data_IF_996898274797
#
_entry.id   IF_996898274797
#
_cell.length_a   1.000
_cell.length_b   1.000
_cell.length_c   1.000
_cell.angle_alpha   90.00
_cell.angle_beta   90.00
_cell.angle_gamma   90.00
#
_symmetry.space_group_name_H-M   'P 1'
#
loop_
_entity.id
_entity.type
_entity.pdbx_description
1 polymer ?
#
# COMPACT_ATOMS: atom_id res chain seq x y z
N UNK A 1 -7.18 11.04 3.59
CA UNK A 1 -7.49 9.98 2.56
C UNK A 1 -8.20 11.33 1.89
N UNK A 2 -9.32 11.51 1.80
CA UNK A 2 -9.97 12.37 0.93
C UNK A 2 -8.57 13.69 -0.22
N UNK A 3 -8.08 14.32 0.49
CA UNK A 3 -7.11 15.18 -0.24
C UNK A 3 -6.07 13.93 -1.21
N UNK A 4 -5.93 12.65 -1.14
CA UNK A 4 -5.38 11.97 -1.79
C UNK A 4 -6.00 11.27 -2.97
N UNK A 5 -7.38 11.16 -2.72
CA UNK A 5 -8.49 10.72 -3.37
C UNK A 5 -8.81 12.05 -4.61
N UNK A 6 -8.52 13.04 -4.31
CA UNK A 6 -8.71 14.58 -5.24
C UNK A 6 -7.53 14.60 -6.22
N UNK A 7 -6.34 14.05 -6.14
CA UNK A 7 -4.72 14.17 -6.51
C UNK A 7 -5.18 13.29 -7.99
N UNK A 8 -6.63 12.24 -7.49
CA UNK A 8 -6.09 10.95 -8.92
C UNK A 8 -6.94 11.63 -10.01
N UNK A 9 -6.67 12.92 -10.53
CA UNK A 9 -7.61 13.62 -11.72
C UNK A 9 -6.36 13.56 -12.62
N UNK A 10 -6.33 14.10 -13.67
CA UNK A 10 -5.87 14.84 -14.85
C UNK A 10 -5.11 16.26 -15.04
N UNK A 11 -5.84 16.99 -14.13
CA UNK A 11 -5.12 18.10 -13.90
C UNK A 11 -3.74 18.32 -12.87
N UNK A 12 -3.87 17.57 -11.65
CA UNK A 12 -2.99 16.96 -11.02
C UNK A 12 -1.58 16.63 -10.91
N UNK A 13 -2.08 15.30 -12.42
CA UNK A 13 -0.86 14.70 -13.39
C UNK A 13 -0.71 15.71 -13.90
N UNK A 14 -0.95 16.66 -14.74
CA UNK A 14 -0.36 17.80 -15.84
C UNK A 14 0.69 18.57 -15.02
N UNK A 15 0.42 18.74 -13.93
CA UNK A 15 1.10 19.50 -13.20
C UNK A 15 2.56 18.57 -12.59
N UNK A 16 2.42 17.76 -12.14
CA UNK A 16 3.17 17.18 -12.34
C UNK A 16 4.48 17.08 -13.21
N UNK A 17 3.72 16.59 -14.57
CA UNK A 17 4.19 15.83 -15.78
C UNK A 17 4.76 17.10 -16.25
N UNK A 18 4.62 18.24 -15.95
CA UNK A 18 5.11 20.08 -16.38
C UNK A 18 6.15 20.25 -15.60
N UNK A 19 6.23 19.75 -14.35
CA UNK A 19 7.34 19.89 -13.59
C UNK A 19 8.43 18.79 -13.83
N UNK A 20 8.45 17.77 -14.04
CA UNK A 20 9.18 17.03 -14.76
C UNK A 20 9.54 17.14 -15.70
N UNK A 21 8.91 17.97 -16.64
CA UNK A 21 9.50 17.95 -17.79
C UNK A 21 10.21 19.45 -17.95
N UNK A 22 10.28 20.27 -17.21
CA UNK A 22 10.74 21.43 -16.93
C UNK A 22 12.33 21.14 -16.07
N UNK A 23 12.67 20.43 -15.16
CA UNK A 23 13.45 19.65 -14.69
C UNK A 23 14.18 19.08 -15.46
N UNK A 24 13.60 17.91 -16.22
CA UNK A 24 14.38 17.12 -17.14
C UNK A 24 15.05 18.39 -18.25
N UNK A 25 14.21 19.15 -18.64
CA UNK A 25 14.86 20.38 -19.61
C UNK A 25 16.16 21.40 -18.97
N UNK A 26 15.77 21.32 -18.22
CA UNK A 26 16.99 21.76 -17.02
C UNK A 26 18.29 21.18 -16.92
N UNK A 27 18.52 19.79 -17.15
CA UNK A 27 19.69 19.04 -16.80
C UNK A 27 19.68 18.19 -18.03
N UNK A 28 19.43 18.79 -19.33
CA UNK A 28 19.67 18.01 -20.25
C UNK A 28 19.41 16.22 -20.46
N UNK A 29 18.49 16.10 -19.54
CA UNK A 29 17.48 14.77 -19.93
C UNK A 29 16.56 15.08 -20.50
N UNK A 30 16.57 13.79 -21.97
CA UNK A 30 15.95 13.76 -23.11
C UNK A 30 15.17 12.68 -22.29
N UNK A 31 13.58 13.01 -22.45
CA UNK A 31 12.57 12.61 -21.96
C UNK A 31 11.78 11.37 -23.39
N UNK A 32 12.04 11.71 -24.26
CA UNK A 32 11.87 10.87 -25.48
C UNK A 32 13.00 9.79 -26.00
N UNK A 33 14.50 9.65 -25.18
CA UNK A 33 14.88 8.94 -25.22
C UNK A 33 14.40 7.50 -25.23
N UNK A 34 13.86 6.71 -26.49
CA UNK A 34 14.15 5.68 -26.63
C UNK A 34 14.64 4.52 -25.91
N UNK A 35 14.66 3.36 -25.18
CA UNK A 35 15.47 3.27 -23.83
C UNK A 35 16.58 2.25 -25.32
N UNK A 36 17.68 2.35 -25.01
CA UNK A 36 18.33 1.27 -25.80
C UNK A 36 18.49 -0.02 -25.99
N UNK A 37 17.40 -0.99 -26.26
CA UNK A 37 16.53 -2.18 -26.14
C UNK A 37 17.28 -3.48 -26.44
N UNK A 38 17.97 -4.05 -25.58
CA UNK A 38 19.07 -5.19 -26.06
C UNK A 38 17.93 -5.47 -27.63
N UNK A 39 18.04 -5.62 -28.70
CA UNK A 39 17.41 -6.91 -29.83
C UNK A 39 17.32 -8.21 -28.60
N UNK A 40 15.91 -8.41 -28.40
CA UNK A 40 15.83 -9.57 -27.60
C UNK A 40 16.19 -10.70 -29.27
N UNK A 41 16.87 -11.70 -28.72
CA UNK A 41 17.22 -12.89 -30.04
C UNK A 41 16.49 -14.08 -29.30
N UNK A 42 15.36 -14.56 -30.16
CA UNK A 42 14.67 -15.53 -29.93
C UNK A 42 15.88 -16.77 -29.75
N UNK A 43 15.80 -17.84 -28.31
CA UNK A 43 16.97 -18.56 -28.76
C UNK A 43 16.22 -19.57 -29.87
N UNK A 44 17.49 -20.05 -30.20
CA UNK A 44 17.64 -21.19 -31.17
C UNK A 44 17.08 -22.08 -31.46
N UNK A 45 16.83 -22.69 -29.99
CA UNK A 45 15.56 -23.64 -29.39
C UNK A 45 14.47 -23.57 -29.86
N UNK A 46 13.47 -22.16 -30.05
CA UNK A 46 12.42 -22.29 -30.49
C UNK A 46 12.12 -21.30 -31.66
N UNK A 47 13.06 -21.81 -32.43
CA UNK A 47 12.83 -21.41 -34.18
C UNK A 47 11.29 -21.79 -34.60
N UNK A 48 11.02 -22.91 -34.47
CA UNK A 48 9.68 -23.25 -34.90
C UNK A 48 8.36 -23.30 -34.09
N UNK A 49 8.36 -22.04 -32.47
CA UNK A 49 6.94 -21.95 -32.39
C UNK A 49 6.93 -20.52 -32.70
N UNK A 50 5.66 -20.66 -32.84
CA UNK A 50 4.87 -19.21 -32.74
C UNK A 50 4.82 -18.59 -31.54
N UNK A 51 5.37 -17.28 -31.40
CA UNK A 51 5.07 -16.53 -30.17
C UNK A 51 4.16 -15.32 -30.52
N UNK A 52 2.79 -15.56 -29.57
CA UNK A 52 1.16 -14.82 -30.00
C UNK A 52 1.93 -13.61 -29.59
N UNK A 53 2.57 -13.23 -28.30
CA UNK A 53 2.70 -12.11 -27.59
C UNK A 53 3.78 -12.17 -26.65
N UNK A 54 4.52 -11.42 -26.53
CA UNK A 54 5.51 -11.03 -24.99
C UNK A 54 5.19 -10.83 -24.35
N UNK A 55 4.81 -11.43 -22.59
CA UNK A 55 4.82 -10.75 -21.79
C UNK A 55 5.80 -9.96 -21.26
N UNK A 56 5.02 -8.66 -20.54
CA UNK A 56 6.28 -7.99 -20.44
C UNK A 56 7.32 -6.99 -21.11
N UNK A 57 6.54 -6.53 -21.92
CA UNK A 57 6.87 -5.65 -23.44
C UNK A 57 6.43 -4.61 -22.13
N UNK A 58 7.17 -3.23 -22.25
CA UNK A 58 6.51 -1.94 -21.90
C UNK A 58 6.04 -1.21 -23.08
N UNK A 59 4.83 -0.90 -23.16
CA UNK A 59 4.22 0.26 -24.48
C UNK A 59 5.24 1.27 -24.43
N UNK A 60 5.42 1.69 -25.71
CA UNK A 60 6.49 2.93 -25.44
C UNK A 60 5.84 3.98 -24.57
N UNK A 61 6.95 4.64 -23.72
CA UNK A 61 6.69 5.49 -22.72
C UNK A 61 5.84 7.15 -23.06
N UNK A 62 4.88 6.51 -22.95
CA UNK A 62 4.01 7.42 -23.49
C UNK A 62 3.27 8.12 -22.49
N UNK A 63 3.07 9.83 -22.06
CA UNK A 63 2.44 10.42 -21.61
C UNK A 63 1.17 10.01 -20.78
N UNK A 64 0.44 9.11 -21.31
CA UNK A 64 -1.13 7.99 -21.22
C UNK A 64 -0.53 7.05 -20.80
N UNK A 65 0.52 6.61 -20.41
CA UNK A 65 1.30 5.57 -19.75
C UNK A 65 1.62 5.45 -18.26
N UNK A 66 2.28 6.73 -18.53
CA UNK A 66 3.00 7.61 -17.14
C UNK A 66 1.35 7.97 -16.00
N UNK A 67 0.41 8.52 -17.06
CA UNK A 67 -0.88 8.83 -16.16
C UNK A 67 -1.10 7.48 -15.49
N UNK A 68 -2.00 6.34 -16.11
CA UNK A 68 -2.86 5.50 -16.45
C UNK A 68 -2.06 4.44 -15.41
N UNK A 69 -1.06 4.11 -16.13
CA UNK A 69 -0.32 2.81 -15.16
C UNK A 69 1.12 2.88 -14.15
N UNK A 70 1.16 4.11 -13.98
CA UNK A 70 2.10 4.77 -12.56
C UNK A 70 1.77 6.12 -11.74
N UNK A 71 1.27 7.24 -12.26
CA UNK A 71 0.64 7.78 -11.37
C UNK A 71 -0.58 7.03 -10.98
N UNK A 72 -1.50 7.34 -11.40
CA UNK A 72 -3.24 7.14 -11.09
C UNK A 72 -3.14 5.38 -10.16
N UNK A 73 -2.00 4.13 -10.16
CA UNK A 73 -1.81 3.10 -9.73
C UNK A 73 -1.14 3.15 -8.38
N UNK A 74 -0.24 4.00 -8.31
CA UNK A 74 0.49 5.00 -7.08
C UNK A 74 -1.01 5.09 -6.49
N UNK A 75 -1.50 5.85 -6.49
CA UNK A 75 -2.35 6.94 -5.80
C UNK A 75 -3.15 5.78 -5.03
N UNK A 76 -4.07 4.92 -6.08
CA UNK A 76 -4.83 3.86 -5.77
C UNK A 76 -4.10 2.96 -4.97
N UNK A 77 -2.84 2.36 -5.01
CA UNK A 77 -2.20 1.71 -3.88
C UNK A 77 -2.44 2.21 -2.59
N UNK A 78 -1.93 3.33 -2.66
CA UNK A 78 -1.70 4.45 -1.00
C UNK A 78 -3.13 4.44 -0.70
N UNK A 79 -4.16 4.55 -1.35
CA UNK A 79 -5.78 4.49 -1.23
C UNK A 79 -6.10 2.94 -0.10
N UNK A 80 -5.68 2.61 -0.62
CA UNK A 80 -5.52 0.74 -0.39
C UNK A 80 -5.10 0.40 0.81
N UNK A 81 -3.59 0.58 0.87
CA UNK A 81 -2.87 0.92 2.17
C UNK A 81 -3.64 1.50 3.17
N UNK A 82 -3.78 2.74 2.86
CA UNK A 82 -4.07 3.85 4.05
C UNK A 82 -6.09 3.14 4.34
N UNK A 83 -6.94 2.59 3.94
CA UNK A 83 -7.62 1.98 3.75
C UNK A 83 -7.55 0.70 4.95
N UNK A 84 -6.74 -0.13 4.41
CA UNK A 84 -6.73 -1.22 5.20
C UNK A 84 -6.25 -0.56 6.24
N UNK A 85 -5.18 0.13 6.42
CA UNK A 85 -4.61 -0.02 7.68
C UNK A 85 -5.29 0.89 8.69
N UNK A 86 -5.92 1.89 8.55
CA UNK A 86 -6.69 2.68 9.12
C UNK A 86 -8.13 2.10 9.39
N UNK A 87 -8.29 1.07 8.75
CA UNK A 87 -9.57 0.32 8.71
C UNK A 87 -10.33 0.48 10.78
N UNK A 88 -11.79 0.17 10.88
CA UNK A 88 -11.98 0.14 12.05
C UNK A 88 -11.61 -0.83 12.49
N UNK A 89 -11.00 -2.07 12.29
CA UNK A 89 -10.59 -3.70 12.60
C UNK A 89 -9.13 -3.35 12.92
N UNK A 90 -8.83 -2.58 11.79
CA UNK A 90 -6.85 -2.31 12.10
C UNK A 90 -6.85 -1.53 13.26
N UNK A 91 -7.84 -0.43 13.69
CA UNK A 91 -7.77 0.61 15.34
C UNK A 91 -8.45 -0.50 16.06
N UNK A 92 -9.63 -1.17 16.13
CA UNK A 92 -9.51 -1.85 17.04
C UNK A 92 -8.59 -2.97 17.82
N UNK A 93 -7.81 -3.73 16.77
CA UNK A 93 -6.63 -4.39 17.09
C UNK A 93 -5.36 -4.04 17.68
N UNK A 94 -5.24 -2.37 17.47
CA UNK A 94 -4.05 -1.47 17.57
C UNK A 94 -4.75 -0.81 18.63
N UNK A 95 -5.74 -0.19 19.40
CA UNK A 95 -6.34 -0.23 20.79
C UNK A 95 -5.94 -1.13 21.51
N UNK A 96 -6.36 -2.75 21.12
CA UNK A 96 -6.31 -3.89 21.93
C UNK A 96 -4.85 -3.68 22.14
N UNK A 97 -3.62 -3.82 21.52
CA UNK A 97 -2.54 -3.67 21.78
C UNK A 97 -2.25 -2.78 22.87
N UNK A 98 -2.77 -1.48 22.28
CA UNK A 98 -2.37 -0.49 23.67
C UNK A 98 -3.19 -0.76 24.95
N UNK A 99 -3.87 -1.45 25.10
CA UNK A 99 -4.32 -1.42 26.27
C UNK A 99 -3.88 -2.64 26.61
N UNK A 100 -2.86 -3.53 26.55
CA UNK A 100 -1.29 -4.37 27.55
C UNK A 100 -0.37 -3.16 28.03
N UNK A 101 -0.50 -2.02 27.07
CA UNK A 101 0.23 -1.15 27.90
C UNK A 101 0.65 -0.60 29.19
N UNK A 102 1.26 -0.76 30.29
CA UNK A 102 0.73 -0.41 31.73
C UNK A 102 0.63 1.39 31.77
N UNK A 103 0.76 2.25 30.94
CA UNK A 103 0.65 3.46 30.88
C UNK A 103 -0.57 3.86 30.55
N UNK A 104 -1.32 2.92 29.85
CA UNK A 104 -2.77 2.76 29.25
C UNK A 104 -3.68 3.29 29.89
N UNK A 105 -4.58 4.48 29.47
CA UNK A 105 -5.31 4.60 29.94
C UNK A 105 -6.64 3.49 30.33
N UNK A 106 -6.68 2.96 29.12
CA UNK A 106 -7.62 1.00 29.00
C UNK A 106 -6.57 -0.13 29.46
N UNK A 107 -5.41 0.29 30.61
CA UNK A 107 -4.63 -0.91 31.18
C UNK A 107 -5.42 -2.47 31.60
N UNK A 108 -5.16 -3.45 30.93
CA UNK A 108 -6.08 -4.62 31.00
C UNK A 108 -7.61 -4.41 31.05
N UNK A 109 -8.20 -3.39 30.50
CA UNK A 109 -9.29 -3.46 30.22
C UNK A 109 -10.05 -4.30 29.23
N UNK A 110 -11.06 -4.96 29.57
CA UNK A 110 -11.77 -6.38 28.67
C UNK A 110 -12.42 -5.94 27.86
N UNK A 111 -13.09 -4.90 27.18
CA UNK A 111 -13.94 -4.41 26.11
C UNK A 111 -12.15 -4.18 25.33
N UNK A 112 -11.79 -3.23 25.67
CA UNK A 112 -10.72 -2.63 24.98
C UNK A 112 -9.93 -4.17 24.41
N UNK A 113 -9.20 -4.98 24.91
CA UNK A 113 -8.55 -6.40 25.03
C UNK A 113 -9.32 -7.37 24.00
N UNK A 114 -11.02 -7.33 23.70
CA UNK A 114 -12.04 -8.35 23.02
C UNK A 114 -11.35 -8.33 21.44
N UNK A 115 -11.28 -7.36 20.92
CA UNK A 115 -11.19 -7.61 19.51
C UNK A 115 -10.13 -8.21 18.65
N UNK A 116 -8.89 -8.22 20.21
CA UNK A 116 -7.91 -8.82 19.58
C UNK A 116 -7.65 -10.58 19.94
N UNK A 117 -8.30 -10.89 20.96
CA UNK A 117 -8.50 -11.88 22.07
C UNK A 117 -9.70 -12.78 20.62
N UNK A 118 -10.54 -11.91 20.23
CA UNK A 118 -11.02 -12.83 19.12
C UNK A 118 -10.21 -12.80 17.89
N UNK A 119 -9.71 -12.22 17.62
CA UNK A 119 -8.32 -12.57 16.42
C UNK A 119 -7.37 -13.58 16.68
N UNK A 120 -7.34 -13.56 17.81
CA UNK A 120 -6.35 -14.61 18.37
C UNK A 120 -7.03 -15.98 18.40
N UNK A 121 -8.55 -15.57 18.64
CA UNK A 121 -8.96 -17.17 18.84
C UNK A 121 -8.69 -17.85 20.48
N UNK A 122 -8.20 -16.44 20.97
CA UNK A 122 -8.42 -16.74 22.92
C UNK A 122 -9.70 -16.44 23.08
N UNK A 123 -9.89 -17.89 24.38
CA UNK A 123 -11.59 -17.91 25.08
C UNK A 123 -11.50 -16.68 25.84
N UNK A 124 -12.48 -15.91 25.53
CA UNK A 124 -13.10 -14.81 26.31
C UNK A 124 -13.82 -15.17 27.49
N UNK A 125 -13.79 -16.41 28.12
CA UNK A 125 -14.20 -16.51 29.50
C UNK A 125 -13.14 -16.72 30.06
N UNK A 126 -12.26 -17.26 29.77
CA UNK A 126 -10.90 -17.62 30.31
C UNK A 126 -9.55 -16.08 30.32
N UNK A 127 -9.97 -15.35 29.36
CA UNK A 127 -9.64 -14.09 29.28
C UNK A 127 -9.93 -13.09 30.68
N UNK A 128 -11.85 -13.12 30.62
CA UNK A 128 -12.25 -12.55 31.73
C UNK A 128 -12.13 -12.39 32.77
N UNK A 129 -12.04 -13.86 33.43
CA UNK A 129 -11.26 -14.55 34.94
C UNK A 129 -9.90 -14.15 35.09
N UNK A 130 -8.95 -14.20 34.12
CA UNK A 130 -7.62 -13.94 34.17
C UNK A 130 -7.57 -12.77 34.32
N UNK A 131 -8.20 -11.61 33.68
CA UNK A 131 -7.89 -10.25 34.09
C UNK A 131 -8.18 -9.85 35.35
N UNK A 132 -9.53 -10.71 36.02
CA UNK A 132 -9.97 -10.16 37.57
C UNK A 132 -9.23 -10.72 38.32
N UNK A 133 -8.43 -11.51 37.75
CA UNK A 133 -7.06 -11.74 39.30
C UNK A 133 -6.08 -10.75 39.17
N UNK A 134 -5.35 -10.93 37.75
CA UNK A 134 -4.53 -10.10 37.46
C UNK A 134 -4.66 -8.04 37.99
N UNK A 135 -5.96 -7.78 37.94
CA UNK A 135 -6.27 -6.57 38.74
C UNK A 135 -6.10 -6.56 39.78
N UNK A 136 -6.50 -7.52 40.97
CA UNK A 136 -6.85 -7.41 42.23
C UNK A 136 -4.89 -7.81 42.54
N UNK A 137 -3.91 -8.27 42.08
CA UNK A 137 -2.51 -8.55 42.34
C UNK A 137 -1.61 -7.05 41.46
N UNK A 138 -2.21 -6.23 40.96
CA UNK A 138 -1.48 -5.27 40.38
C UNK A 138 -2.00 -3.52 41.13
N UNK A 139 -2.58 -4.33 42.46
CA UNK A 139 -3.36 -3.11 43.46
C UNK A 139 -2.06 -3.03 44.40
#
# INVERSE_FOLDING_TARGET
>A
MEELRQLRDEKSFEKIFQTITIFCQQNNVNLNQKPKHRKRVVSTRFKDSVIISTIGQRDDESEYYYRTYIYYQVIDNMLVELEDGFSSKSLQLLSGISSLCPDSNTFLDFDSLKPIANHLNVDLQVLSNELMVVKLVAK
#
